data_IF_199350913633
#
_entry.id   IF_199350913633
#
_cell.length_a   1.000
_cell.length_b   1.000
_cell.length_c   1.000
_cell.angle_alpha   90.00
_cell.angle_beta   90.00
_cell.angle_gamma   90.00
#
_symmetry.space_group_name_H-M   'P 1'
#
loop_
_entity.id
_entity.type
_entity.pdbx_description
1 polymer ?
#
# COMPACT_ATOMS: atom_id res chain seq x y z
N UNK A 1 8.96 44.46 -12.75
CA UNK A 1 7.86 44.23 -11.66
C UNK A 1 6.80 43.44 -11.59
N UNK A 2 7.39 41.90 -12.15
CA UNK A 2 6.13 41.38 -12.77
C UNK A 2 7.62 39.86 -12.38
N UNK A 3 6.90 38.79 -11.18
CA UNK A 3 8.00 37.80 -10.90
C UNK A 3 7.69 37.10 -9.78
N UNK A 4 6.54 37.56 -8.93
CA UNK A 4 6.50 37.11 -7.68
C UNK A 4 4.89 36.26 -7.18
N UNK A 5 3.99 36.84 -8.65
CA UNK A 5 2.98 36.08 -8.89
C UNK A 5 2.56 34.54 -8.78
N UNK A 6 3.61 34.06 -9.78
CA UNK A 6 3.61 32.97 -9.93
C UNK A 6 4.04 31.68 -9.10
N UNK A 7 4.16 31.85 -8.24
CA UNK A 7 4.88 31.04 -6.67
C UNK A 7 4.28 30.47 -5.84
N UNK A 8 2.88 31.04 -5.99
CA UNK A 8 1.82 30.98 -4.58
C UNK A 8 0.57 30.46 -4.70
N UNK A 9 1.26 29.36 -6.40
CA UNK A 9 -0.59 28.79 -6.91
C UNK A 9 -0.49 27.40 -6.53
N UNK A 10 0.58 26.85 -6.23
CA UNK A 10 0.97 24.93 -5.71
C UNK A 10 0.91 24.68 -4.47
N UNK A 11 0.45 25.49 -3.68
CA UNK A 11 0.59 24.69 -2.17
C UNK A 11 -0.06 23.68 -1.49
N UNK A 12 -1.37 23.59 -2.23
CA UNK A 12 -2.44 22.92 -1.64
C UNK A 12 -2.33 21.25 -1.23
N UNK A 13 -1.85 20.54 -1.91
CA UNK A 13 -1.22 19.28 -1.84
C UNK A 13 -0.75 18.55 -0.43
N UNK A 14 0.69 20.10 -0.83
CA UNK A 14 1.54 19.79 0.46
C UNK A 14 1.26 20.36 1.74
N UNK A 15 -0.11 21.54 1.25
CA UNK A 15 -0.65 22.23 2.89
C UNK A 15 -1.28 20.92 3.80
N UNK A 16 -2.01 20.22 2.81
CA UNK A 16 -3.13 19.15 3.24
C UNK A 16 -2.28 17.85 4.25
N UNK A 17 -1.37 17.40 3.26
CA UNK A 17 -0.48 16.54 3.43
C UNK A 17 -0.26 16.91 5.41
N UNK A 18 0.32 18.45 5.12
CA UNK A 18 1.43 18.74 6.21
C UNK A 18 0.41 19.45 7.87
N UNK A 19 -1.08 20.22 7.19
CA UNK A 19 -2.09 19.29 8.31
C UNK A 19 -2.65 18.30 8.69
N UNK A 20 -2.71 17.45 8.17
CA UNK A 20 -3.18 15.91 8.57
C UNK A 20 -1.74 15.27 9.38
N UNK A 21 -0.57 15.56 9.12
CA UNK A 21 0.38 14.84 9.95
C UNK A 21 0.25 15.82 11.35
N UNK A 22 -0.04 17.41 11.42
CA UNK A 22 -0.05 17.87 12.65
C UNK A 22 -1.26 17.41 13.30
N UNK A 23 -2.16 17.25 12.55
CA UNK A 23 -3.59 16.31 13.29
C UNK A 23 -3.37 15.32 13.68
N UNK A 24 -2.58 14.63 13.42
CA UNK A 24 -2.00 13.26 14.17
C UNK A 24 -2.99 11.96 12.77
N UNK A 25 -3.24 12.62 11.82
CA UNK A 25 -4.10 11.36 11.23
C UNK A 25 -3.58 10.91 10.15
N UNK A 26 -1.74 11.08 10.05
CA UNK A 26 -0.74 10.60 9.64
C UNK A 26 0.18 9.70 10.13
N UNK A 27 0.72 8.77 10.42
CA UNK A 27 1.47 7.95 11.49
C UNK A 27 2.24 7.25 10.40
N UNK A 28 3.73 7.95 10.36
CA UNK A 28 4.67 7.81 9.57
C UNK A 28 5.25 6.16 10.62
N UNK A 29 5.82 5.04 10.19
CA UNK A 29 6.39 4.07 11.03
C UNK A 29 7.28 4.56 12.35
N UNK A 30 7.85 5.44 12.08
CA UNK A 30 8.92 5.91 12.88
C UNK A 30 8.76 6.63 14.36
N UNK A 31 7.59 7.22 13.94
CA UNK A 31 6.86 8.01 14.99
C UNK A 31 5.50 7.59 16.28
N UNK A 32 5.69 6.91 17.16
CA UNK A 32 5.13 6.49 17.95
C UNK A 32 4.63 7.84 19.26
N UNK A 33 4.89 8.68 18.93
CA UNK A 33 5.79 9.89 20.12
C UNK A 33 5.05 11.63 19.51
N UNK A 34 3.46 11.75 19.14
CA UNK A 34 3.20 12.99 18.68
C UNK A 34 3.00 13.90 19.68
N UNK A 35 2.98 13.73 20.87
CA UNK A 35 2.27 14.20 21.69
C UNK A 35 4.17 15.20 22.49
N UNK A 36 5.43 14.71 21.62
CA UNK A 36 6.85 15.35 21.79
C UNK A 36 7.56 15.32 20.98
N UNK A 37 7.21 16.22 19.74
CA UNK A 37 8.53 16.23 19.01
C UNK A 37 8.90 17.58 18.95
N UNK A 38 10.41 18.21 19.30
CA UNK A 38 11.04 19.59 18.62
C UNK A 38 10.55 19.65 17.36
N UNK A 39 10.30 20.81 16.64
CA UNK A 39 10.00 21.36 15.56
C UNK A 39 11.13 20.87 14.71
N UNK A 40 12.40 21.07 15.32
CA UNK A 40 13.71 20.37 14.41
C UNK A 40 13.02 18.87 13.43
N UNK A 41 12.45 18.12 14.11
CA UNK A 41 12.14 16.71 13.56
C UNK A 41 10.72 16.49 13.02
N UNK A 42 10.22 17.77 13.37
CA UNK A 42 8.92 18.05 12.19
C UNK A 42 9.14 18.41 10.78
N UNK A 43 10.24 19.49 10.93
CA UNK A 43 11.18 19.64 9.92
C UNK A 43 11.80 18.71 8.70
N UNK A 44 12.33 17.88 9.58
CA UNK A 44 13.34 16.75 9.42
C UNK A 44 11.92 15.54 8.25
N UNK A 45 11.05 15.65 9.05
CA UNK A 45 9.83 15.11 8.15
C UNK A 45 9.21 15.72 6.87
N UNK A 46 8.72 16.65 7.05
CA UNK A 46 9.08 17.78 5.82
C UNK A 46 10.28 17.60 4.97
N UNK A 47 11.40 16.98 5.19
CA UNK A 47 12.17 17.25 4.20
C UNK A 47 12.75 16.05 3.78
N UNK A 48 12.17 14.83 4.46
CA UNK A 48 12.28 13.65 3.79
C UNK A 48 10.75 13.93 2.97
N UNK A 49 9.71 14.37 3.28
CA UNK A 49 8.54 14.71 2.72
C UNK A 49 9.08 15.22 1.26
N UNK A 50 9.49 16.42 1.25
CA UNK A 50 10.04 17.47 0.60
C UNK A 50 10.76 16.71 -0.60
N UNK A 51 11.91 16.09 -0.25
CA UNK A 51 12.92 15.22 -0.83
C UNK A 51 12.17 14.06 -1.79
N UNK A 52 10.55 14.30 -1.13
CA UNK A 52 9.97 13.12 -1.92
C UNK A 52 9.21 13.54 -2.89
N UNK A 53 8.81 14.95 -2.37
CA UNK A 53 7.53 16.02 -3.49
C UNK A 53 8.34 16.89 -4.43
N UNK A 54 9.77 16.93 -3.86
CA UNK A 54 10.36 17.88 -5.25
C UNK A 54 10.93 17.16 -6.19
N UNK A 55 10.91 15.66 -6.45
CA UNK A 55 10.91 14.87 -7.43
C UNK A 55 9.91 15.36 -8.33
N UNK A 56 8.85 15.93 -8.01
CA UNK A 56 7.55 15.70 -9.06
C UNK A 56 6.78 17.41 -8.91
N UNK A 57 7.86 18.19 -8.77
CA UNK A 57 7.28 19.13 -9.63
C UNK A 57 6.49 19.20 -11.06
N UNK A 58 5.18 18.58 -11.21
CA UNK A 58 4.99 18.34 -12.72
C UNK A 58 4.38 19.71 -12.70
N UNK A 59 5.25 20.15 -13.71
CA UNK A 59 4.88 21.60 -13.85
C UNK A 59 4.11 21.61 -15.42
N UNK A 60 2.73 21.16 -15.45
CA UNK A 60 1.69 21.70 -16.11
C UNK A 60 0.79 20.84 -16.09
N UNK A 61 -0.16 21.58 -14.96
CA UNK A 61 -1.72 20.52 -15.33
C UNK A 61 -2.04 20.37 -15.90
N UNK A 62 -2.21 21.12 -17.41
CA UNK A 62 -2.39 20.36 -18.83
C UNK A 62 -1.84 19.10 -19.27
N UNK A 63 -0.95 18.95 -18.98
CA UNK A 63 -0.22 17.42 -19.24
C UNK A 63 -1.24 16.73 -18.95
N UNK A 64 -0.62 15.41 -19.76
CA UNK A 64 -2.11 14.14 -20.03
C UNK A 64 -1.34 13.23 -19.52
N UNK A 65 -2.35 12.16 -19.15
CA UNK A 65 -1.24 10.53 -19.14
C UNK A 65 -1.14 10.44 -20.46
N UNK A 66 -0.06 9.69 -21.20
CA UNK A 66 -0.03 9.06 -22.54
C UNK A 66 -0.95 7.71 -22.95
N UNK A 67 -1.16 6.83 -21.49
CA UNK A 67 -2.10 6.27 -21.57
C UNK A 67 -3.51 5.87 -21.32
N UNK A 68 -4.08 6.75 -20.80
CA UNK A 68 -5.03 6.67 -20.43
C UNK A 68 -6.29 8.56 -20.68
N UNK A 69 -5.38 9.34 -20.69
CA UNK A 69 -5.47 10.99 -21.03
C UNK A 69 -6.12 11.88 -20.09
N UNK A 70 -5.83 10.71 -18.45
CA UNK A 70 -6.29 12.11 -17.51
C UNK A 70 -5.15 12.81 -17.01
N UNK A 71 -5.55 13.85 -15.88
CA UNK A 71 -4.15 14.58 -15.50
C UNK A 71 -3.06 13.60 -15.11
N UNK A 72 -2.02 14.56 -15.40
CA UNK A 72 -0.64 13.69 -15.18
C UNK A 72 -0.01 14.23 -14.10
N UNK A 73 -0.79 13.86 -13.12
CA UNK A 73 -0.27 14.30 -11.39
C UNK A 73 0.37 13.17 -10.42
N UNK A 74 1.12 13.14 -9.85
CA UNK A 74 1.96 12.04 -8.86
C UNK A 74 0.85 10.77 -8.12
N UNK A 75 -0.27 11.58 -8.27
CA UNK A 75 -1.43 10.79 -7.17
C UNK A 75 -2.06 10.05 -8.34
N UNK A 76 -2.17 10.48 -9.71
CA UNK A 76 -2.44 9.84 -11.24
C UNK A 76 -1.83 8.24 -11.62
N UNK A 77 -0.30 8.72 -11.44
CA UNK A 77 0.81 7.60 -12.21
C UNK A 77 0.87 6.89 -10.75
N UNK A 78 0.68 6.92 -9.42
CA UNK A 78 1.19 6.14 -8.46
C UNK A 78 0.17 5.12 -8.56
N UNK A 79 -1.19 5.72 -8.95
CA UNK A 79 -2.41 4.94 -7.59
C UNK A 79 -3.39 5.22 -8.61
N UNK A 80 -4.12 5.87 -10.00
CA UNK A 80 -4.98 6.20 -10.53
C UNK A 80 -4.97 5.80 -12.15
N UNK A 81 -3.99 5.62 -12.14
CA UNK A 81 -3.88 5.30 -14.03
C UNK A 81 -4.50 3.72 -14.05
N UNK A 82 -5.64 3.89 -15.13
CA UNK A 82 -6.31 2.21 -15.32
C UNK A 82 -5.67 1.57 -16.66
N UNK A 83 -4.71 2.11 -17.09
CA UNK A 83 -3.87 1.10 -18.07
C UNK A 83 -3.23 0.02 -17.66
N UNK A 84 -3.36 -0.86 -18.41
CA UNK A 84 -2.74 -1.99 -17.95
C UNK A 84 -1.57 -2.36 -17.85
N UNK A 85 -0.23 -1.76 -18.20
CA UNK A 85 1.05 -0.92 -18.07
C UNK A 85 1.13 -0.93 -16.31
N UNK A 86 0.73 0.21 -16.24
CA UNK A 86 0.56 0.99 -14.82
C UNK A 86 0.24 -0.36 -14.21
N UNK A 87 -1.17 -0.73 -14.22
CA UNK A 87 -2.02 -1.62 -13.41
C UNK A 87 -0.98 -2.54 -13.35
N UNK A 88 0.18 -3.37 -13.91
CA UNK A 88 0.93 -4.58 -13.81
C UNK A 88 2.21 -3.93 -13.22
N UNK A 89 2.39 -2.64 -12.88
CA UNK A 89 3.65 -2.32 -12.37
C UNK A 89 2.92 -2.26 -10.81
N UNK A 90 1.72 -2.11 -10.62
CA UNK A 90 0.73 -1.60 -9.07
C UNK A 90 0.32 -3.20 -8.53
N UNK A 91 0.36 -3.98 -8.89
CA UNK A 91 0.43 -5.18 -8.81
C UNK A 91 1.61 -5.98 -8.51
N UNK A 92 2.87 -5.29 -9.37
CA UNK A 92 3.52 -6.20 -8.50
C UNK A 92 3.95 -5.14 -7.18
N UNK A 93 4.41 -4.16 -7.12
CA UNK A 93 3.94 -2.93 -5.65
C UNK A 93 3.43 -3.96 -4.55
N UNK A 94 2.18 -4.04 -5.24
CA UNK A 94 1.08 -4.63 -4.36
C UNK A 94 1.96 -6.16 -3.74
N UNK A 95 2.56 -6.91 -4.15
CA UNK A 95 2.73 -8.41 -4.63
C UNK A 95 4.02 -8.15 -3.58
N UNK A 96 4.82 -7.41 -3.73
CA UNK A 96 5.89 -7.19 -2.50
C UNK A 96 5.34 -6.98 -1.24
N UNK A 97 4.70 -6.20 -1.21
CA UNK A 97 3.99 -6.14 0.00
C UNK A 97 3.66 -6.86 0.83
N UNK A 98 2.68 -8.01 0.02
CA UNK A 98 2.12 -9.17 0.84
C UNK A 98 3.08 -9.93 1.26
N UNK A 99 4.30 -10.65 0.07
CA UNK A 99 5.03 -11.29 0.14
C UNK A 99 5.96 -10.95 1.75
N UNK A 100 6.33 -9.70 1.75
CA UNK A 100 7.08 -9.65 3.19
C UNK A 100 6.25 -9.89 4.23
N UNK A 101 4.46 -9.39 4.45
CA UNK A 101 3.77 -9.72 5.45
C UNK A 101 3.85 -11.23 6.19
N UNK A 102 3.62 -11.81 4.63
CA UNK A 102 3.29 -13.53 4.80
C UNK A 102 4.29 -14.08 5.05
N UNK A 103 5.65 -13.78 4.45
CA UNK A 103 6.88 -14.30 5.23
C UNK A 103 7.12 -14.10 6.85
N UNK A 104 7.28 -12.88 6.90
CA UNK A 104 7.46 -12.83 8.34
C UNK A 104 6.13 -13.28 9.58
N UNK A 105 5.14 -13.31 8.91
CA UNK A 105 4.18 -14.04 9.69
C UNK A 105 4.05 -15.35 9.70
N UNK A 106 4.50 -16.25 8.63
CA UNK A 106 5.10 -17.56 8.93
C UNK A 106 6.34 -18.15 9.55
N UNK A 107 7.07 -17.05 9.52
CA UNK A 107 8.38 -17.57 10.12
C UNK A 107 8.08 -17.17 11.90
N UNK A 108 7.09 -16.57 12.17
CA UNK A 108 6.65 -16.03 13.21
C UNK A 108 5.76 -17.59 13.90
N UNK A 109 5.40 -17.79 12.55
CA UNK A 109 4.26 -19.24 12.63
C UNK A 109 5.72 -20.50 12.41
N UNK A 110 6.71 -20.57 13.00
CA UNK A 110 7.52 -21.48 13.10
C UNK A 110 7.96 -22.09 12.11
N UNK A 111 7.48 -21.82 10.55
CA UNK A 111 7.72 -22.57 9.54
C UNK A 111 8.94 -22.07 8.48
N UNK A 112 9.82 -22.61 8.58
CA UNK A 112 10.84 -22.62 8.29
C UNK A 112 10.83 -22.12 6.37
N UNK A 113 11.89 -21.02 6.10
CA UNK A 113 11.42 -20.41 4.52
C UNK A 113 11.73 -21.42 3.63
N UNK A 114 12.42 -22.74 3.79
CA UNK A 114 12.73 -23.12 2.93
C UNK A 114 11.24 -24.02 2.43
N UNK A 115 10.42 -24.41 3.19
CA UNK A 115 9.33 -25.07 3.46
C UNK A 115 7.91 -23.97 2.79
N UNK A 116 8.27 -22.75 2.71
CA UNK A 116 7.14 -21.91 2.96
C UNK A 116 6.66 -21.94 1.66
N UNK A 117 5.35 -21.48 1.58
CA UNK A 117 4.05 -22.10 0.12
C UNK A 117 4.75 -20.48 -0.53
N UNK A 118 4.55 -20.64 -2.10
CA UNK A 118 4.54 -19.51 -2.80
C UNK A 118 3.02 -19.07 -3.20
N UNK A 119 3.28 -17.57 -4.06
CA UNK A 119 2.04 -17.09 -4.25
C UNK A 119 1.25 -18.50 -5.27
N UNK A 120 0.17 -18.46 -5.18
CA UNK A 120 -1.20 -19.39 -6.35
C UNK A 120 -1.36 -20.71 -5.20
N UNK A 121 -0.14 -20.63 -4.00
CA UNK A 121 -0.41 -22.13 -3.58
C UNK A 121 -1.34 -22.06 -1.88
N UNK A 122 -1.72 -23.34 -1.97
CA UNK A 122 -2.37 -23.69 -0.66
C UNK A 122 -1.54 -25.01 -0.03
N UNK A 123 -0.88 -24.87 1.03
CA UNK A 123 -0.09 -25.36 2.04
C UNK A 123 -0.78 -25.76 3.54
N UNK A 124 -0.73 -27.24 4.19
CA UNK A 124 -0.52 -27.40 5.48
C UNK A 124 0.48 -28.04 5.74
N UNK A 125 0.49 -27.34 7.01
CA UNK A 125 1.76 -27.64 8.11
C UNK A 125 1.44 -27.79 9.57
N UNK A 126 1.28 -29.21 9.40
CA UNK A 126 0.30 -29.98 10.47
C UNK A 126 -0.65 -29.19 10.60
N UNK A 127 -1.21 -28.35 11.71
CA UNK A 127 -2.23 -28.10 11.65
C UNK A 127 -2.68 -26.06 11.70
N UNK A 128 -2.07 -26.14 10.75
CA UNK A 128 -1.69 -24.54 9.43
C UNK A 128 -2.07 -25.28 8.47
N UNK A 129 -3.51 -24.31 7.89
CA UNK A 129 -3.40 -24.25 6.55
C UNK A 129 -3.43 -23.00 5.89
N UNK A 130 -2.54 -22.88 5.08
CA UNK A 130 -2.23 -21.25 4.19
C UNK A 130 -2.90 -21.43 3.18
N UNK A 131 -4.07 -20.28 2.87
CA UNK A 131 -4.08 -20.09 1.07
C UNK A 131 -3.27 -19.08 1.13
N UNK A 132 -2.54 -18.87 -0.33
CA UNK A 132 -1.83 -17.39 -0.37
C UNK A 132 -1.97 -17.38 -2.23
N UNK A 133 -3.16 -16.03 -2.18
CA UNK A 133 -3.32 -15.48 -3.87
C UNK A 133 -3.67 -16.87 -4.69
N UNK A 134 -4.73 -17.34 -3.57
CA UNK A 134 -5.66 -18.70 -4.56
C UNK A 134 -7.17 -19.07 -3.15
N UNK A 135 -8.44 -19.04 -4.23
CA UNK A 135 -9.25 -18.89 -3.89
C UNK A 135 -9.89 -20.78 -2.94
N UNK A 136 -10.25 -20.10 -1.93
CA UNK A 136 -10.81 -21.71 -0.74
C UNK A 136 -12.13 -21.64 -0.95
N UNK A 137 -12.63 -23.38 -1.33
CA UNK A 137 -13.69 -23.91 -1.79
C UNK A 137 -15.26 -23.02 -0.77
N UNK A 138 -15.95 -22.16 -2.02
CA UNK A 138 -17.19 -21.74 -1.09
C UNK A 138 -17.64 -21.19 -2.35
N UNK A 139 -19.19 -20.87 -1.74
CA UNK A 139 -19.93 -20.27 -2.76
C UNK A 139 -20.17 -19.03 -2.46
N UNK A 140 -19.25 -18.17 -1.73
CA UNK A 140 -19.16 -16.63 -1.76
C UNK A 140 -18.19 -16.45 -2.94
N UNK A 141 -18.74 -15.52 -3.56
CA UNK A 141 -17.94 -14.90 -5.18
C UNK A 141 -16.66 -14.70 -4.97
N UNK A 142 -16.17 -13.24 -3.41
CA UNK A 142 -15.24 -13.21 -2.73
C UNK A 142 -14.73 -14.20 -2.11
N UNK A 143 -13.83 -15.33 -2.83
CA UNK A 143 -13.17 -16.15 -2.47
C UNK A 143 -11.83 -16.59 -2.21
N UNK A 144 -11.02 -15.61 -2.79
CA UNK A 144 -9.81 -15.58 -2.87
C UNK A 144 -8.89 -13.78 -2.56
N UNK A 145 -8.95 -13.75 -1.20
CA UNK A 145 -8.12 -12.92 -0.42
C UNK A 145 -7.05 -12.93 -0.51
N UNK A 146 -5.98 -11.73 -0.53
CA UNK A 146 -4.56 -11.97 -1.21
C UNK A 146 -4.08 -13.67 0.25
N UNK A 147 -4.43 -13.36 1.64
CA UNK A 147 -4.09 -14.75 2.66
C UNK A 147 -5.48 -14.91 3.06
N UNK A 148 -5.35 -16.20 3.71
CA UNK A 148 -6.34 -17.19 4.38
C UNK A 148 -5.37 -18.05 5.42
N UNK A 149 -4.97 -18.06 6.43
CA UNK A 149 -4.14 -18.44 7.48
C UNK A 149 -5.81 -19.36 8.53
N UNK A 150 -5.91 -20.60 8.45
CA UNK A 150 -6.36 -21.33 9.35
C UNK A 150 -5.55 -22.27 10.35
N UNK A 151 -6.10 -22.06 11.65
CA UNK A 151 -5.11 -23.25 12.67
C UNK A 151 -6.74 -23.91 13.52
N UNK A 152 -5.92 -24.57 14.35
CA UNK A 152 -7.39 -25.53 15.07
C UNK A 152 -7.95 -24.63 16.02
N UNK A 153 -7.31 -23.17 16.22
CA UNK A 153 -8.64 -22.29 16.91
C UNK A 153 -9.83 -21.29 16.34
N UNK A 154 -8.88 -20.81 15.08
CA UNK A 154 -9.27 -19.44 14.68
C UNK A 154 -8.90 -19.30 12.76
N UNK A 155 -9.34 -18.80 12.04
CA UNK A 155 -8.90 -18.57 11.07
C UNK A 155 -8.48 -16.94 10.47
N UNK A 156 -8.06 -16.63 9.74
CA UNK A 156 -7.89 -14.82 9.61
C UNK A 156 -7.73 -14.69 7.67
N UNK A 157 -7.87 -13.86 7.33
CA UNK A 157 -8.18 -13.17 6.39
C UNK A 157 -7.42 -12.18 6.35
N UNK A 158 -6.64 -12.10 5.60
CA UNK A 158 -5.59 -11.03 5.42
C UNK A 158 -5.96 -10.54 4.08
N UNK A 159 -5.97 -9.34 3.91
CA UNK A 159 -5.87 -8.97 2.67
C UNK A 159 -5.15 -7.33 2.45
N UNK A 160 -4.55 -6.70 1.12
CA UNK A 160 -3.67 -6.16 1.19
C UNK A 160 -4.03 -4.55 0.66
N UNK A 161 -3.54 -3.74 0.42
CA UNK A 161 -3.68 -2.76 -0.58
C UNK A 161 -2.60 -1.49 -0.53
N UNK A 162 -2.24 -0.98 -1.57
CA UNK A 162 -1.51 0.17 -2.11
C UNK A 162 -2.23 0.94 -2.59
N UNK A 163 -2.17 2.29 -1.94
CA UNK A 163 -3.31 3.33 -2.30
C UNK A 163 -2.56 5.19 -2.08
N UNK A 164 -3.34 6.06 -2.74
CA UNK A 164 -2.96 7.33 -1.84
C UNK A 164 -3.48 7.42 -0.93
N UNK A 165 -2.77 8.49 -0.47
CA UNK A 165 -3.56 8.97 1.06
C UNK A 165 -4.40 9.09 1.44
N UNK A 166 -5.05 9.46 0.80
CA UNK A 166 -6.63 10.12 0.93
C UNK A 166 -7.78 9.27 0.75
N UNK A 167 -7.69 7.83 0.13
CA UNK A 167 -8.00 7.12 0.05
C UNK A 167 -8.06 5.81 0.85
N UNK A 168 -7.06 5.65 1.78
CA UNK A 168 -6.56 4.84 2.18
C UNK A 168 -7.69 4.27 3.26
N UNK A 169 -8.61 4.57 4.24
CA UNK A 169 -9.33 4.05 4.59
C UNK A 169 -10.62 3.78 3.78
N UNK A 170 -11.21 4.47 2.65
CA UNK A 170 -12.45 3.84 1.85
C UNK A 170 -11.52 2.90 1.67
N UNK A 171 -10.57 2.57 1.10
CA UNK A 171 -10.09 1.20 0.58
C UNK A 171 -10.43 0.37 1.42
N UNK A 172 -9.82 0.66 2.43
CA UNK A 172 -9.98 -0.60 3.62
C UNK A 172 -11.64 -1.11 4.32
N UNK A 173 -12.24 -0.12 4.47
CA UNK A 173 -14.03 -0.57 4.42
C UNK A 173 -13.99 -1.10 3.56
N UNK A 174 -13.63 -0.71 2.01
CA UNK A 174 -14.44 -1.92 1.00
C UNK A 174 -13.62 -3.05 1.19
N UNK A 175 -12.46 -3.47 0.98
CA UNK A 175 -11.74 -4.73 1.17
C UNK A 175 -12.73 -5.17 2.82
N UNK A 176 -12.62 -4.96 3.56
CA UNK A 176 -13.48 -5.69 4.99
C UNK A 176 -14.79 -5.73 4.45
N UNK A 177 -15.84 -4.81 3.59
CA UNK A 177 -16.92 -4.88 3.31
C UNK A 177 -16.92 -6.29 2.52
N UNK A 178 -16.23 -6.32 1.60
CA UNK A 178 -15.79 -7.38 0.49
C UNK A 178 -15.40 -8.56 0.72
N UNK A 179 -15.23 -9.00 2.06
CA UNK A 179 -14.82 -10.01 2.19
C UNK A 179 -15.42 -10.54 3.89
N UNK A 180 -16.49 -10.04 4.42
CA UNK A 180 -17.58 -10.10 5.41
C UNK A 180 -18.50 -11.16 4.71
N UNK A 181 -18.63 -11.84 3.89
CA UNK A 181 -19.46 -12.69 3.29
C UNK A 181 -18.65 -13.75 3.80
N UNK A 182 -17.57 -13.75 3.10
CA UNK A 182 -16.35 -14.97 3.10
C UNK A 182 -16.09 -15.28 4.63
N UNK A 183 -15.99 -14.63 5.35
CA UNK A 183 -16.13 -14.55 7.23
C UNK A 183 -17.18 -14.97 7.58
N UNK A 184 -18.26 -15.03 7.36
CA UNK A 184 -19.41 -15.36 7.91
C UNK A 184 -19.60 -17.00 7.27
N UNK A 185 -19.21 -17.24 6.27
CA UNK A 185 -19.60 -18.66 5.46
C UNK A 185 -18.43 -19.57 6.16
N UNK A 186 -16.86 -18.92 6.31
CA UNK A 186 -16.29 -19.67 6.56
C UNK A 186 -16.00 -19.85 8.41
N UNK A 187 -16.76 -19.18 8.95
CA UNK A 187 -16.98 -19.12 10.63
C UNK A 187 -17.89 -20.41 10.42
N UNK A 188 -18.87 -20.69 9.76
CA UNK A 188 -20.24 -21.36 9.88
C UNK A 188 -19.84 -22.71 9.46
N UNK A 189 -18.82 -22.85 8.16
CA UNK A 189 -18.45 -24.35 7.63
C UNK A 189 -17.22 -24.67 8.42
N UNK A 190 -16.43 -24.45 8.86
CA UNK A 190 -15.40 -24.64 9.86
C UNK A 190 -15.37 -24.94 11.34
N UNK A 191 -16.37 -23.98 11.77
CA UNK A 191 -17.35 -24.25 13.13
C UNK A 191 -15.60 -23.43 14.18
N UNK A 192 -15.14 -22.52 13.73
CA UNK A 192 -14.23 -21.82 14.34
C UNK A 192 -14.31 -20.39 13.68
N UNK A 193 -14.12 -19.27 14.93
CA UNK A 193 -14.15 -17.74 14.70
C UNK A 193 -12.80 -17.10 13.22
N UNK A 194 -13.57 -16.86 12.34
CA UNK A 194 -13.14 -15.76 11.32
C UNK A 194 -12.29 -14.60 11.61
N UNK A 195 -11.34 -13.65 10.99
CA UNK A 195 -11.22 -12.23 11.43
C UNK A 195 -10.92 -11.99 10.16
N UNK A 196 -11.30 -10.79 9.60
CA UNK A 196 -10.66 -9.81 8.67
C UNK A 196 -9.92 -8.74 9.01
N UNK A 197 -8.60 -8.75 8.60
CA UNK A 197 -7.74 -7.91 8.96
C UNK A 197 -7.11 -7.02 7.24
N UNK A 198 -7.71 -5.56 6.99
CA UNK A 198 -7.62 -4.63 5.70
C UNK A 198 -6.29 -4.47 6.32
N UNK A 199 -5.07 -4.48 5.16
CA UNK A 199 -3.63 -3.33 5.33
C UNK A 199 -3.63 -2.74 4.10
N UNK A 200 -4.10 -1.72 4.88
CA UNK A 200 -3.80 -0.42 3.49
C UNK A 200 -2.51 0.55 3.72
N UNK A 201 -1.22 0.20 2.88
CA UNK A 201 -0.50 1.19 2.98
C UNK A 201 -0.71 2.42 1.66
N UNK A 202 -0.16 3.86 2.31
CA UNK A 202 0.20 4.61 1.02
C UNK A 202 1.11 4.42 0.28
N UNK A 203 1.16 5.06 -1.21
CA UNK A 203 1.85 4.88 -1.73
C UNK A 203 3.62 5.16 -1.82
N UNK A 204 3.83 6.21 -0.52
CA UNK A 204 5.06 6.42 -0.21
C UNK A 204 5.35 5.42 1.26
N UNK A 205 4.23 4.63 1.80
CA UNK A 205 5.36 3.42 2.73
C UNK A 205 4.11 4.38 3.91
N UNK A 206 3.56 5.05 3.98
CA UNK A 206 2.43 5.77 5.09
C UNK A 206 1.35 5.12 5.19
N UNK A 207 1.01 5.09 6.54
CA UNK A 207 -0.09 4.40 7.22
C UNK A 207 -1.15 5.67 7.93
N UNK A 208 -2.50 5.61 7.51
CA UNK A 208 -3.24 6.35 8.38
C UNK A 208 -3.17 5.96 9.91
N UNK A 209 -4.27 6.38 10.93
CA UNK A 209 -4.66 5.89 12.19
C UNK A 209 -4.91 4.54 12.15
N UNK A 210 -5.78 4.50 11.51
CA UNK A 210 -7.27 3.30 11.36
C UNK A 210 -6.22 2.09 11.26
N UNK A 211 -5.65 2.27 9.71
CA UNK A 211 -4.86 1.28 9.28
C UNK A 211 -3.26 0.74 10.35
N UNK A 212 -3.26 2.00 10.57
CA UNK A 212 -1.92 1.58 12.01
C UNK A 212 -2.50 0.32 12.84
N UNK A 213 -3.54 0.96 13.06
CA UNK A 213 -4.49 0.34 14.39
C UNK A 213 -4.53 -1.02 13.94
N UNK A 214 -5.42 -1.26 12.57
CA UNK A 214 -5.20 -2.58 12.44
C UNK A 214 -4.21 -3.39 12.10
N UNK A 215 -2.75 -2.55 11.77
CA UNK A 215 -1.44 -3.39 11.90
C UNK A 215 -1.07 -4.05 13.09
N UNK A 216 -1.44 -2.93 14.05
CA UNK A 216 -1.07 -3.51 15.33
C UNK A 216 -2.20 -4.35 15.69
N UNK A 217 -3.26 -4.83 15.32
CA UNK A 217 -3.95 -5.89 15.77
C UNK A 217 -3.69 -7.15 15.55
N UNK A 218 -3.10 -7.01 13.91
CA UNK A 218 -2.33 -8.43 13.44
C UNK A 218 -1.09 -8.79 14.13
N UNK A 219 -0.22 -8.13 14.30
CA UNK A 219 1.08 -8.07 15.39
C UNK A 219 1.00 -9.02 16.35
N UNK A 220 -0.07 -8.55 16.85
CA UNK A 220 -0.35 -8.44 18.40
C UNK A 220 -1.13 -10.17 18.36
N UNK A 221 -1.83 -10.56 17.76
CA UNK A 221 -2.90 -11.53 17.18
C UNK A 221 -1.55 -12.58 16.92
N UNK A 222 -0.68 -12.69 16.21
CA UNK A 222 0.55 -13.14 15.81
C UNK A 222 1.61 -13.20 16.92
N UNK A 223 1.49 -12.12 18.16
CA UNK A 223 2.29 -12.64 19.05
C UNK A 223 3.77 -11.74 18.23
N UNK A 224 3.71 -11.04 17.57
CA UNK A 224 4.65 -10.10 17.48
C UNK A 224 5.36 -9.15 18.07
N UNK A 225 6.39 -9.06 18.50
CA UNK A 225 6.96 -8.06 19.43
C UNK A 225 6.84 -6.75 18.73
N UNK A 226 6.78 -5.34 19.27
CA UNK A 226 6.76 -3.94 19.33
C UNK A 226 8.55 -4.02 18.29
N UNK A 227 9.55 -4.20 18.48
CA UNK A 227 10.39 -4.04 17.84
C UNK A 227 10.59 -4.81 16.11
N UNK A 228 9.90 -6.22 16.30
CA UNK A 228 10.34 -7.11 14.94
C UNK A 228 8.79 -6.38 13.94
N UNK A 229 7.86 -5.86 14.85
CA UNK A 229 6.57 -5.16 13.64
C UNK A 229 7.49 -3.85 13.60
N UNK A 230 7.94 -3.18 13.96
CA UNK A 230 8.34 -1.99 13.76
C UNK A 230 9.64 -2.05 12.63
N UNK A 231 10.61 -3.37 12.56
CA UNK A 231 11.21 -3.65 11.25
C UNK A 231 10.40 -4.05 10.16
N UNK A 232 9.44 -5.28 9.96
CA UNK A 232 9.01 -5.41 9.45
C UNK A 232 7.89 -4.24 8.39
N UNK A 233 7.24 -3.35 9.26
CA UNK A 233 6.83 -1.91 8.78
C UNK A 233 8.11 -0.90 7.96
N UNK A 234 8.82 -0.68 8.76
CA UNK A 234 9.72 0.02 7.71
C UNK A 234 10.32 -0.60 6.50
N UNK A 235 10.70 -2.16 6.60
CA UNK A 235 11.15 -2.66 5.53
C UNK A 235 10.23 -2.42 4.49
N UNK A 236 8.87 -2.87 4.63
CA UNK A 236 7.73 -2.44 3.66
C UNK A 236 7.79 -0.94 3.20
N UNK A 237 7.95 -0.13 3.96
CA UNK A 237 8.28 1.45 3.69
C UNK A 237 9.18 1.69 2.84
N UNK A 238 10.42 1.02 3.15
CA UNK A 238 11.32 1.26 2.00
C UNK A 238 11.57 0.45 0.94
N UNK A 239 10.88 -0.75 0.64
CA UNK A 239 10.64 -1.33 -0.64
C UNK A 239 9.50 -0.70 -1.37
N UNK A 240 8.43 0.06 -0.45
CA UNK A 240 6.74 0.38 -1.24
C UNK A 240 7.60 1.89 -2.13
N UNK A 241 8.03 3.01 -0.84
CA UNK A 241 8.99 3.78 -1.62
C UNK A 241 10.25 3.67 -2.58
N UNK A 242 10.81 3.04 -2.37
CA UNK A 242 11.64 2.72 -3.39
C UNK A 242 10.83 2.33 -4.73
N UNK A 243 9.82 1.50 -4.88
CA UNK A 243 9.27 0.87 -6.15
C UNK A 243 8.09 1.78 -6.31
N UNK A 244 7.75 3.16 -5.87
CA UNK A 244 6.95 3.71 -6.38
C UNK A 244 7.58 4.69 -7.18
N UNK A 245 9.43 5.15 -6.26
CA UNK A 245 9.93 6.20 -7.43
C UNK A 245 10.76 5.19 -8.57
N UNK A 246 10.72 3.71 -8.77
CA UNK A 246 11.22 3.08 -9.83
C UNK A 246 9.90 3.50 -11.10
N UNK A 247 8.51 2.92 -10.47
CA UNK A 247 7.06 3.03 -11.03
C UNK A 247 7.25 4.68 -12.03
N UNK A 248 7.50 5.32 -11.18
CA UNK A 248 7.56 6.76 -11.49
C UNK A 248 8.25 7.15 -12.73
N UNK A 249 9.65 6.69 -12.82
CA UNK A 249 10.74 7.04 -13.32
C UNK A 249 10.63 6.31 -14.48
N UNK A 250 10.23 4.76 -14.65
CA UNK A 250 9.44 4.12 -15.33
C UNK A 250 8.57 4.89 -17.01
N UNK A 251 7.31 5.66 -15.84
CA UNK A 251 6.14 6.27 -16.56
C UNK A 251 6.73 7.52 -17.17
N UNK A 252 7.89 7.87 -16.92
CA UNK A 252 8.21 9.16 -17.13
C UNK A 252 8.85 8.74 -18.49
N UNK A 253 10.27 7.42 -18.40
CA UNK A 253 10.54 7.08 -19.73
C UNK A 253 9.66 6.99 -20.68
N UNK A 254 8.76 6.38 -20.69
CA UNK A 254 7.67 5.66 -21.36
C UNK A 254 7.18 6.91 -22.23
N UNK A 255 6.67 8.00 -21.17
CA UNK A 255 5.87 9.08 -21.91
C UNK A 255 7.21 10.05 -22.45
N UNK A 256 8.41 10.03 -22.19
CA UNK A 256 9.20 10.79 -23.30
C UNK A 256 9.52 10.04 -24.83
N UNK A 257 9.28 8.57 -24.55
CA UNK A 257 9.72 7.75 -25.92
C UNK A 257 8.72 7.74 -26.80
N UNK A 258 7.46 7.89 -26.08
CA UNK A 258 5.56 8.00 -26.96
C UNK A 258 5.89 9.17 -27.43
N UNK A 259 6.34 10.61 -26.63
CA UNK A 259 6.02 11.90 -27.27
C UNK A 259 7.17 12.00 -28.50
N UNK A 260 8.06 11.10 -28.55
CA UNK A 260 8.84 10.88 -29.77
C UNK A 260 8.79 10.81 -30.97
N UNK A 261 8.20 9.48 -30.32
CA UNK A 261 7.75 8.76 -31.64
C UNK A 261 6.23 9.58 -32.32
N UNK A 262 5.35 10.39 -31.82
CA UNK A 262 4.31 11.20 -32.28
C UNK A 262 5.09 12.10 -32.63
N UNK A 263 6.02 12.80 -32.63
CA UNK A 263 6.50 13.74 -33.19
C UNK A 263 7.47 13.14 -34.30
N UNK A 264 8.25 12.51 -34.37
CA UNK A 264 8.46 11.75 -35.49
C UNK A 264 7.50 11.38 -36.51
N UNK A 265 6.15 11.41 -36.21
CA UNK A 265 5.38 10.81 -37.13
C UNK A 265 4.62 12.11 -37.70
N UNK A 266 4.80 13.09 -36.97
CA UNK A 266 4.02 14.58 -37.14
C UNK A 266 4.53 15.11 -38.29
N UNK A 267 6.26 14.44 -38.48
CA UNK A 267 6.91 15.30 -39.63
C UNK A 267 7.21 14.45 -41.10
N UNK A 268 5.80 13.13 -41.07
CA UNK A 268 5.53 12.82 -42.29
C UNK A 268 4.23 12.89 -43.26
#
# INVERSE_FOLDING_TARGET
>A
MANEECMRSNWSETSIYLDLIKQNKIILPTTRCLKELPDTFQRRQLLLFRMNTEISHITNQESKCPFCQEHDTREHILNGCQSETMGNLYTKRHNLVVNILVRNILNKLKISSKKQLTRGQMKQYGNITVYYDRPIATEVSSNKPDVIIITNNEGIILEVAVSGYTTMNTKRMEKIGKYTPLESDLTSSHKKQFKIYAIVIGSNGELDVDCFNEWIKVMEHYKINKKWSKNILNTIRQKVNAFSDYLFRTYLSMKQQINMETNEMAQF
#
